data_IF_480282912262
#
_entry.id   IF_480282912262
#
_cell.length_a   1.000
_cell.length_b   1.000
_cell.length_c   1.000
_cell.angle_alpha   90.00
_cell.angle_beta   90.00
_cell.angle_gamma   90.00
#
_symmetry.space_group_name_H-M   'P 1'
#
loop_
_entity.id
_entity.type
_entity.pdbx_description
1 polymer ?
#
# COMPACT_ATOMS: atom_id res chain seq x y z
N UNK A 1 -3.90 7.84 -55.91
CA UNK A 1 -3.51 7.70 -54.35
C UNK A 1 -2.80 9.11 -53.43
N UNK A 2 -2.71 9.33 -52.40
CA UNK A 2 -2.53 10.95 -52.37
C UNK A 2 -1.10 11.05 -52.14
N UNK A 3 -0.70 12.14 -52.80
CA UNK A 3 0.71 12.24 -52.65
C UNK A 3 1.52 11.98 -51.09
N UNK A 4 0.75 12.38 -50.19
CA UNK A 4 0.87 11.93 -48.54
C UNK A 4 0.66 10.33 -47.92
N UNK A 5 0.63 9.61 -49.00
CA UNK A 5 0.57 8.36 -48.14
C UNK A 5 1.46 7.54 -48.79
N UNK A 6 2.64 8.16 -50.29
CA UNK A 6 3.11 7.44 -51.09
C UNK A 6 4.69 7.83 -50.07
N UNK A 7 5.35 9.24 -49.45
CA UNK A 7 5.63 10.16 -48.41
C UNK A 7 6.00 9.26 -47.63
N UNK A 8 4.90 8.95 -46.93
CA UNK A 8 4.98 8.14 -45.50
C UNK A 8 5.47 6.69 -45.91
N UNK A 9 5.23 6.15 -46.87
CA UNK A 9 5.69 4.57 -47.35
C UNK A 9 7.15 4.93 -47.79
N UNK A 10 7.69 5.85 -48.24
CA UNK A 10 9.38 5.66 -48.93
C UNK A 10 9.90 5.90 -47.41
N UNK A 11 9.44 6.84 -46.51
CA UNK A 11 10.02 7.23 -45.30
C UNK A 11 9.93 5.42 -44.08
N UNK A 12 9.02 5.12 -44.43
CA UNK A 12 8.66 3.71 -43.57
C UNK A 12 9.71 2.77 -44.12
N UNK A 13 9.99 2.51 -45.58
CA UNK A 13 10.73 1.50 -46.27
C UNK A 13 12.18 1.93 -46.15
N UNK A 14 12.47 3.57 -45.93
CA UNK A 14 13.52 4.09 -46.17
C UNK A 14 14.41 3.51 -44.43
N UNK A 15 14.17 3.79 -43.79
CA UNK A 15 13.95 3.41 -42.44
C UNK A 15 13.56 1.86 -41.91
N UNK A 16 13.12 0.80 -42.48
CA UNK A 16 13.20 -0.81 -42.57
C UNK A 16 14.22 -1.23 -43.23
N UNK A 17 15.02 -0.47 -44.10
CA UNK A 17 16.25 -0.89 -44.76
C UNK A 17 17.31 -0.68 -44.66
N UNK A 18 17.37 0.81 -43.37
CA UNK A 18 18.39 0.82 -42.59
C UNK A 18 18.84 -0.13 -41.48
N UNK A 19 17.52 -0.23 -40.63
CA UNK A 19 17.50 -1.36 -39.58
C UNK A 19 18.16 -2.40 -40.05
N UNK A 20 17.49 -2.98 -41.27
CA UNK A 20 18.23 -4.01 -41.56
C UNK A 20 19.47 -4.32 -42.14
N UNK A 21 19.64 -3.26 -42.24
CA UNK A 21 21.36 -2.94 -43.35
C UNK A 21 22.46 -3.08 -41.67
N UNK A 22 21.72 -2.51 -40.73
CA UNK A 22 22.87 -2.79 -39.19
C UNK A 22 22.59 -3.92 -39.06
N UNK A 23 21.36 -4.72 -38.81
CA UNK A 23 21.20 -6.11 -38.28
C UNK A 23 21.92 -7.34 -39.51
N UNK A 24 22.25 -6.81 -40.19
CA UNK A 24 22.88 -7.74 -41.56
C UNK A 24 24.47 -6.96 -41.47
N UNK A 25 24.95 -6.03 -40.83
CA UNK A 25 26.38 -5.53 -40.51
C UNK A 25 27.19 -7.05 -40.64
N UNK A 26 27.07 -7.84 -39.84
CA UNK A 26 28.27 -8.90 -39.69
C UNK A 26 27.67 -10.00 -40.45
N UNK A 27 27.05 -10.42 -41.31
CA UNK A 27 26.75 -11.21 -42.36
C UNK A 27 27.45 -10.82 -43.30
N UNK A 28 27.23 -12.45 -44.35
CA UNK A 28 28.29 -11.84 -45.64
C UNK A 28 27.81 -11.21 -46.63
N UNK A 29 28.62 -10.66 -47.38
CA UNK A 29 27.91 -9.53 -48.21
C UNK A 29 27.35 -9.71 -49.60
N UNK A 30 27.09 -11.29 -49.78
CA UNK A 30 26.38 -11.29 -50.72
C UNK A 30 24.36 -11.88 -49.68
N UNK A 31 24.48 -12.34 -48.64
CA UNK A 31 23.76 -12.76 -47.89
C UNK A 31 22.81 -11.70 -47.78
N UNK A 32 23.34 -10.48 -47.10
CA UNK A 32 22.86 -9.32 -47.41
C UNK A 32 22.36 -8.15 -48.84
N UNK A 33 23.21 -8.71 -49.58
CA UNK A 33 22.51 -8.13 -50.89
C UNK A 33 21.33 -8.69 -51.26
N UNK A 34 21.06 -9.99 -51.00
CA UNK A 34 20.33 -10.93 -51.55
C UNK A 34 18.83 -10.84 -50.45
N UNK A 35 19.16 -10.52 -48.84
CA UNK A 35 17.86 -10.18 -48.29
C UNK A 35 17.64 -8.68 -48.33
N UNK A 36 18.30 -7.79 -48.43
CA UNK A 36 18.56 -6.02 -49.09
C UNK A 36 17.40 -6.18 -50.48
N UNK A 37 18.01 -6.55 -51.41
CA UNK A 37 16.96 -7.11 -52.89
C UNK A 37 15.82 -7.50 -52.51
N UNK A 38 15.30 -8.75 -51.60
CA UNK A 38 14.27 -9.32 -51.68
C UNK A 38 13.22 -8.37 -51.04
N UNK A 39 13.48 -7.93 -49.87
CA UNK A 39 12.87 -6.59 -49.29
C UNK A 39 12.42 -5.44 -50.15
N UNK A 40 13.03 -5.00 -51.32
CA UNK A 40 13.17 -3.86 -52.21
C UNK A 40 11.95 -4.53 -53.13
N UNK A 41 12.36 -5.60 -53.75
CA UNK A 41 11.18 -6.64 -54.88
C UNK A 41 9.77 -6.48 -53.89
N UNK A 42 9.71 -6.91 -52.66
CA UNK A 42 8.34 -6.89 -51.99
C UNK A 42 7.73 -5.47 -52.39
N UNK A 43 8.50 -4.62 -52.22
CA UNK A 43 7.80 -3.20 -51.80
C UNK A 43 7.38 -3.08 -53.25
N UNK A 44 8.70 -2.74 -54.29
CA UNK A 44 8.05 -2.88 -55.60
C UNK A 44 6.86 -3.50 -56.08
N UNK A 45 6.71 -4.74 -55.58
CA UNK A 45 5.36 -5.21 -55.63
C UNK A 45 4.23 -4.88 -55.42
N UNK A 46 4.54 -4.02 -54.87
CA UNK A 46 2.76 -3.12 -53.80
C UNK A 46 2.66 -1.94 -54.72
N UNK A 47 3.73 -1.58 -55.65
CA UNK A 47 3.60 0.13 -56.42
C UNK A 47 2.87 -0.36 -57.72
N UNK A 48 2.19 0.56 -58.60
CA UNK A 48 1.91 0.63 -59.27
C UNK A 48 2.88 0.55 -60.97
N UNK A 49 2.81 0.11 -61.65
CA UNK A 49 3.94 -0.51 -62.46
C UNK A 49 4.71 1.24 -63.52
N UNK A 50 3.62 1.55 -63.54
CA UNK A 50 4.11 3.48 -63.89
C UNK A 50 4.43 4.34 -62.61
N UNK A 51 4.70 3.98 -61.08
CA UNK A 51 5.08 4.69 -60.39
C UNK A 51 6.00 4.39 -59.52
N UNK A 52 6.58 3.27 -59.88
CA UNK A 52 7.91 2.68 -59.91
C UNK A 52 9.25 3.54 -60.17
N UNK A 53 9.39 4.09 -61.14
CA UNK A 53 10.10 5.03 -61.23
C UNK A 53 10.52 5.85 -60.63
N UNK A 54 9.60 6.73 -60.23
CA UNK A 54 9.43 7.84 -59.22
C UNK A 54 9.71 7.53 -57.83
N UNK A 55 8.84 6.12 -57.41
CA UNK A 55 9.35 5.94 -55.88
C UNK A 55 10.73 5.45 -55.45
N UNK A 56 11.40 4.70 -56.69
CA UNK A 56 12.96 4.81 -56.89
C UNK A 56 13.75 6.22 -56.67
N UNK A 57 13.63 7.16 -57.53
CA UNK A 57 13.99 8.31 -57.27
C UNK A 57 13.81 8.94 -55.99
N UNK A 58 12.81 8.74 -55.27
CA UNK A 58 12.10 9.23 -53.77
C UNK A 58 13.22 8.65 -52.45
N UNK A 59 12.98 7.25 -52.88
CA UNK A 59 14.11 6.41 -52.13
C UNK A 59 15.53 6.82 -52.38
N UNK A 60 16.68 6.76 -53.10
CA UNK A 60 17.37 7.15 -53.79
C UNK A 60 17.84 8.84 -52.69
N UNK A 61 16.98 9.48 -52.71
CA UNK A 61 17.21 11.14 -51.68
C UNK A 61 17.20 10.99 -50.48
N UNK A 62 17.13 9.31 -49.94
CA UNK A 62 17.59 9.14 -48.32
C UNK A 62 18.86 7.75 -48.05
N UNK A 63 18.99 8.02 -49.35
CA UNK A 63 20.27 7.25 -49.26
C UNK A 63 21.27 7.74 -50.75
N UNK A 64 21.93 9.10 -50.09
CA UNK A 64 23.11 9.73 -50.77
C UNK A 64 23.87 8.74 -51.27
N UNK A 65 24.24 8.41 -52.78
CA UNK A 65 25.05 7.46 -53.30
C UNK A 65 26.32 8.36 -53.32
N UNK A 66 27.40 7.52 -52.59
CA UNK A 66 28.81 7.98 -52.15
C UNK A 66 29.09 7.42 -53.79
N UNK A 67 28.79 8.86 -54.37
CA UNK A 67 29.22 8.70 -55.88
C UNK A 67 30.66 7.29 -56.62
N UNK A 68 30.40 7.03 -57.57
CA UNK A 68 31.26 6.30 -58.82
C UNK A 68 32.51 7.69 -58.91
N UNK A 69 33.20 7.22 -58.23
CA UNK A 69 34.86 8.15 -58.31
C UNK A 69 35.77 7.81 -58.09
N UNK A 70 36.34 7.24 -59.37
CA UNK A 70 37.54 7.20 -59.57
C UNK A 70 38.13 8.65 -59.35
N UNK A 71 38.57 9.22 -58.77
CA UNK A 71 39.10 10.45 -58.37
C UNK A 71 39.67 10.73 -57.49
N UNK A 72 41.34 10.77 -57.29
CA UNK A 72 42.10 11.09 -56.07
C UNK A 72 41.89 12.48 -56.18
N UNK A 73 41.89 13.67 -54.74
CA UNK A 73 41.97 14.47 -54.46
C UNK A 73 40.87 15.15 -53.99
N UNK A 74 41.42 15.92 -52.67
CA UNK A 74 42.25 15.73 -51.26
C UNK A 74 41.18 15.14 -50.04
N UNK A 75 41.71 14.72 -49.36
CA UNK A 75 41.01 14.69 -48.01
C UNK A 75 40.68 15.47 -47.09
N UNK A 76 39.78 15.95 -46.94
CA UNK A 76 39.72 17.14 -45.69
C UNK A 76 39.77 16.13 -44.70
N UNK A 77 40.94 16.56 -43.78
CA UNK A 77 40.94 15.61 -42.41
C UNK A 77 40.31 16.79 -41.99
N UNK A 78 38.62 16.54 -42.06
CA UNK A 78 37.70 16.79 -40.91
C UNK A 78 38.79 15.33 -39.66
N UNK A 79 39.46 16.24 -38.63
CA UNK A 79 39.68 15.63 -37.20
C UNK A 79 38.03 15.42 -36.53
N UNK A 80 37.62 14.87 -37.27
CA UNK A 80 36.40 14.20 -36.08
C UNK A 80 37.35 13.10 -35.14
N UNK A 81 37.81 13.81 -34.39
CA UNK A 81 37.96 12.74 -33.27
C UNK A 81 36.65 12.07 -33.24
N UNK A 82 36.21 10.50 -33.61
CA UNK A 82 35.90 9.43 -33.41
C UNK A 82 35.70 9.57 -31.56
N UNK A 83 34.41 10.47 -31.00
CA UNK A 83 34.40 10.23 -29.66
C UNK A 83 34.48 8.73 -29.67
N UNK A 84 35.48 8.14 -28.81
CA UNK A 84 35.27 7.04 -28.49
C UNK A 84 34.03 6.97 -27.66
N UNK A 85 33.63 5.50 -28.06
CA UNK A 85 31.98 5.00 -27.46
C UNK A 85 32.20 5.46 -25.95
N UNK A 86 31.55 6.65 -25.88
CA UNK A 86 31.19 7.39 -24.47
C UNK A 86 30.44 6.20 -23.78
N UNK A 87 31.70 6.15 -22.62
CA UNK A 87 31.46 5.44 -21.21
C UNK A 87 29.92 5.54 -20.89
N UNK A 88 29.01 4.65 -20.39
CA UNK A 88 28.10 5.16 -19.53
C UNK A 88 27.86 6.55 -18.47
N UNK A 89 29.42 6.20 -18.06
CA UNK A 89 29.89 7.45 -16.68
C UNK A 89 29.57 8.67 -17.34
N UNK A 90 30.19 8.82 -18.63
CA UNK A 90 30.16 10.03 -19.17
C UNK A 90 29.14 10.42 -19.79
N UNK A 91 28.25 9.80 -20.37
CA UNK A 91 26.84 10.23 -20.76
C UNK A 91 25.97 10.61 -18.98
N UNK A 92 26.13 9.94 -18.48
CA UNK A 92 25.78 10.16 -17.04
C UNK A 92 25.96 11.47 -16.42
N UNK A 93 27.11 11.59 -16.56
CA UNK A 93 28.14 13.01 -16.03
C UNK A 93 27.31 14.13 -17.22
N UNK A 94 27.65 13.90 -18.70
CA UNK A 94 26.90 14.49 -19.39
C UNK A 94 25.53 15.25 -18.95
N UNK A 95 24.65 14.31 -18.78
CA UNK A 95 23.20 14.51 -18.46
C UNK A 95 23.04 15.27 -16.96
N UNK A 96 23.76 15.03 -16.12
CA UNK A 96 23.56 15.92 -14.64
C UNK A 96 24.06 17.13 -14.79
N UNK A 97 25.04 17.46 -16.15
CA UNK A 97 25.37 18.86 -16.10
C UNK A 97 24.17 19.63 -17.30
N UNK A 98 23.79 19.22 -17.75
CA UNK A 98 22.80 19.08 -18.68
C UNK A 98 21.42 19.66 -17.45
N UNK A 99 21.47 18.67 -16.91
CA UNK A 99 19.83 18.58 -15.40
C UNK A 99 19.62 20.02 -15.00
N UNK A 100 20.46 20.78 -14.53
CA UNK A 100 20.36 22.41 -13.98
C UNK A 100 19.88 23.08 -15.02
N UNK A 101 20.51 23.08 -16.12
CA UNK A 101 20.53 23.85 -17.29
C UNK A 101 18.56 23.85 -17.76
N UNK A 102 18.24 22.51 -17.45
CA UNK A 102 16.31 22.13 -18.56
C UNK A 102 15.64 23.14 -17.44
N UNK A 103 14.62 23.31 -18.07
CA UNK A 103 13.30 23.85 -17.34
C UNK A 103 12.77 22.43 -16.44
N UNK A 104 11.67 22.97 -15.52
CA UNK A 104 11.00 22.06 -14.53
C UNK A 104 10.40 20.97 -16.03
N UNK A 105 9.75 21.46 -17.33
CA UNK A 105 8.53 20.68 -18.36
C UNK A 105 9.79 19.75 -18.75
N UNK A 106 10.66 20.32 -18.69
CA UNK A 106 11.84 19.58 -19.45
C UNK A 106 12.02 18.13 -19.28
N UNK A 107 12.89 18.49 -17.50
CA UNK A 107 13.20 17.91 -16.27
C UNK A 107 11.93 16.52 -16.57
N UNK A 108 10.41 16.31 -16.20
CA UNK A 108 9.50 15.86 -16.39
C UNK A 108 9.46 15.18 -17.24
N UNK A 109 9.44 15.55 -19.05
CA UNK A 109 9.27 14.60 -20.04
C UNK A 109 10.83 13.85 -19.86
N UNK A 110 11.71 14.47 -19.42
CA UNK A 110 13.11 13.38 -19.41
C UNK A 110 12.69 12.33 -18.58
N UNK A 111 12.61 12.44 -17.33
CA UNK A 111 12.37 11.59 -16.37
C UNK A 111 10.91 10.35 -17.16
N UNK A 112 9.89 11.29 -17.71
CA UNK A 112 9.33 10.37 -17.84
C UNK A 112 9.69 9.20 -18.96
N UNK A 113 10.25 9.96 -20.09
CA UNK A 113 11.27 8.68 -21.27
C UNK A 113 12.33 7.78 -20.58
N UNK A 114 12.77 8.28 -19.33
CA UNK A 114 14.26 7.27 -18.47
C UNK A 114 13.02 6.45 -18.17
N UNK A 115 11.90 6.08 -17.32
CA UNK A 115 11.08 5.78 -16.65
C UNK A 115 10.63 4.64 -18.37
N UNK A 116 9.99 5.36 -18.91
CA UNK A 116 9.97 4.53 -20.37
C UNK A 116 10.92 3.49 -20.52
N UNK A 117 12.32 3.87 -21.08
CA UNK A 117 13.24 3.29 -21.09
C UNK A 117 13.58 2.16 -20.15
N UNK A 118 13.33 1.88 -18.82
CA UNK A 118 13.50 1.23 -18.27
C UNK A 118 14.59 1.61 -17.44
N UNK A 119 15.95 2.84 -17.60
CA UNK A 119 16.84 3.43 -17.12
C UNK A 119 16.89 3.63 -15.57
N UNK A 120 15.77 4.23 -15.04
CA UNK A 120 15.23 4.30 -14.08
C UNK A 120 14.16 3.41 -13.62
N UNK A 121 14.27 2.69 -12.35
CA UNK A 121 12.92 2.24 -12.14
C UNK A 121 12.52 3.36 -11.65
N UNK A 122 10.99 3.89 -11.03
CA UNK A 122 10.38 3.95 -10.39
C UNK A 122 10.55 4.22 -9.02
N UNK A 123 11.79 5.00 -8.73
CA UNK A 123 12.11 4.68 -7.04
C UNK A 123 11.10 6.29 -6.23
N UNK A 124 11.19 5.71 -5.22
CA UNK A 124 9.42 6.41 -4.44
C UNK A 124 9.94 7.68 -4.06
N UNK A 125 10.83 8.22 -4.75
CA UNK A 125 10.74 10.09 -4.69
C UNK A 125 10.05 10.70 -5.56
N UNK A 126 8.84 10.70 -5.56
CA UNK A 126 7.98 11.31 -6.57
C UNK A 126 6.96 10.91 -7.06
N UNK A 127 6.74 9.10 -6.73
CA UNK A 127 5.37 8.82 -7.23
C UNK A 127 4.49 9.30 -5.98
N UNK A 128 3.37 10.22 -6.69
CA UNK A 128 2.21 10.79 -6.22
C UNK A 128 1.33 9.48 -5.25
N UNK A 129 0.80 9.59 -4.44
CA UNK A 129 0.02 8.51 -3.58
C UNK A 129 -1.12 8.11 -4.62
N UNK A 130 -1.59 7.01 -5.47
CA UNK A 130 -2.51 7.06 -6.14
C UNK A 130 -3.96 8.00 -5.51
N UNK A 131 -4.24 8.56 -6.28
CA UNK A 131 -5.93 9.41 -6.00
C UNK A 131 -6.95 9.70 -5.29
N UNK A 132 -7.05 8.03 -5.74
CA UNK A 132 -7.96 7.64 -4.48
C UNK A 132 -7.69 7.37 -3.09
N UNK A 133 -6.78 6.63 -2.89
CA UNK A 133 -5.70 6.38 -1.96
C UNK A 133 -5.92 8.11 -1.26
N UNK A 134 -5.02 9.02 -1.31
CA UNK A 134 -4.62 10.22 -1.23
C UNK A 134 -6.36 11.07 -0.60
N UNK A 135 -6.94 10.98 -1.43
CA UNK A 135 -8.60 11.08 -1.21
C UNK A 135 -8.88 10.50 0.02
N UNK A 136 -8.99 9.56 0.13
CA UNK A 136 -9.60 8.70 1.54
C UNK A 136 -8.73 8.79 2.23
N UNK A 137 -7.16 9.06 2.70
CA UNK A 137 -6.91 9.86 3.82
C UNK A 137 -6.69 10.98 3.93
N UNK A 138 -6.89 11.67 2.99
CA UNK A 138 -7.36 13.36 3.31
C UNK A 138 -8.92 13.63 3.78
N UNK A 139 -9.37 12.21 3.70
CA UNK A 139 -11.08 12.50 4.05
C UNK A 139 -10.76 11.92 5.92
N UNK A 140 -9.85 11.13 6.01
CA UNK A 140 -9.68 10.30 7.24
C UNK A 140 -9.13 11.66 8.03
N UNK A 141 -8.10 11.86 7.53
CA UNK A 141 -7.37 13.03 8.47
C UNK A 141 -7.88 14.44 8.56
N UNK A 142 -8.68 14.51 7.65
CA UNK A 142 -9.36 16.01 8.32
C UNK A 142 -8.88 17.05 7.52
N UNK A 143 -8.10 16.71 6.41
CA UNK A 143 -6.96 17.97 5.87
C UNK A 143 -7.58 19.03 4.82
N UNK A 144 -7.12 20.30 5.42
CA UNK A 144 -7.72 21.23 4.63
C UNK A 144 -7.44 21.83 3.37
N UNK A 145 -8.01 21.96 2.44
CA UNK A 145 -7.86 22.20 1.10
C UNK A 145 -6.35 23.48 1.11
N UNK A 146 -5.02 22.93 0.29
CA UNK A 146 -3.78 23.36 0.42
C UNK A 146 -2.92 22.69 1.39
N UNK A 147 -2.89 21.86 2.15
CA UNK A 147 -2.31 20.87 3.21
C UNK A 147 -1.75 20.04 2.23
N UNK A 148 -0.30 19.78 2.50
CA UNK A 148 0.31 19.04 1.30
C UNK A 148 0.63 17.63 2.39
N UNK A 149 0.34 15.93 1.77
CA UNK A 149 0.76 15.22 1.77
C UNK A 149 2.58 14.61 1.76
N UNK A 150 3.03 14.03 2.62
CA UNK A 150 4.78 14.20 2.24
C UNK A 150 4.21 11.91 2.61
N UNK A 151 4.30 11.78 1.46
CA UNK A 151 4.03 10.17 1.26
C UNK A 151 5.58 9.65 2.24
N UNK A 152 6.45 10.06 2.14
CA UNK A 152 7.57 9.51 3.34
C UNK A 152 7.03 9.40 4.51
N UNK A 153 6.47 10.71 5.08
CA UNK A 153 6.01 10.94 6.35
C UNK A 153 4.44 9.83 6.40
N UNK A 154 3.56 9.80 5.30
CA UNK A 154 2.91 8.48 5.21
C UNK A 154 3.59 7.29 5.63
N UNK A 155 4.32 6.96 4.84
CA UNK A 155 4.91 5.35 5.31
C UNK A 155 5.25 5.15 6.36
N UNK A 156 6.41 6.59 6.84
CA UNK A 156 6.35 6.30 8.37
C UNK A 156 5.36 6.21 9.53
N UNK A 157 4.40 6.51 9.24
CA UNK A 157 3.23 6.81 9.72
C UNK A 157 2.60 5.09 10.48
N UNK A 158 1.95 4.64 8.99
CA UNK A 158 1.58 3.04 8.86
C UNK A 158 2.87 2.42 9.64
N UNK A 159 4.10 2.65 9.63
CA UNK A 159 5.20 1.71 10.55
C UNK A 159 4.35 2.18 12.36
N UNK A 160 4.52 3.10 12.71
CA UNK A 160 4.19 3.27 13.68
C UNK A 160 2.92 2.54 14.46
N UNK A 161 1.75 2.51 13.10
CA UNK A 161 0.44 1.88 13.47
C UNK A 161 0.38 0.62 13.33
N UNK A 162 1.60 0.00 12.72
CA UNK A 162 1.37 -1.57 12.54
C UNK A 162 2.01 -1.85 14.04
N UNK A 163 3.06 -1.04 14.69
CA UNK A 163 3.57 -1.52 16.33
C UNK A 163 1.99 -1.35 17.35
N UNK A 164 1.34 -0.07 16.99
CA UNK A 164 0.21 0.14 17.28
C UNK A 164 -0.95 -0.83 17.42
N UNK A 165 -1.26 -1.19 16.47
CA UNK A 165 -2.25 -2.65 16.07
C UNK A 165 -1.56 -3.81 16.59
N UNK A 166 -0.51 -3.96 16.85
CA UNK A 166 0.52 -5.20 17.10
C UNK A 166 0.16 -5.35 18.91
N UNK A 167 0.38 -4.23 19.38
CA UNK A 167 0.15 -3.87 21.21
C UNK A 167 -1.36 -4.07 20.72
N UNK A 168 -2.25 -3.32 20.15
CA UNK A 168 -3.67 -3.88 20.71
C UNK A 168 -4.52 -4.92 20.30
N UNK A 169 -4.05 -5.80 19.82
CA UNK A 169 -4.07 -6.93 19.64
C UNK A 169 -4.08 -8.30 20.81
N UNK A 170 -2.46 -7.60 20.63
CA UNK A 170 -1.50 -8.46 22.09
C UNK A 170 -3.10 -7.98 23.16
N UNK A 171 -2.77 -7.24 23.76
CA UNK A 171 -3.35 -6.67 24.75
C UNK A 171 -4.81 -6.94 25.11
N UNK A 172 -5.53 -6.86 23.97
CA UNK A 172 -6.87 -6.87 23.57
C UNK A 172 -6.96 -8.74 24.00
N UNK A 173 -6.73 -10.15 23.26
CA UNK A 173 -6.37 -11.02 23.63
C UNK A 173 -5.46 -11.90 25.00
N UNK A 174 -4.70 -11.35 25.31
CA UNK A 174 -4.30 -11.75 26.36
C UNK A 174 -5.35 -11.21 27.70
N UNK A 175 -5.69 -10.35 28.15
CA UNK A 175 -6.99 -9.80 28.83
C UNK A 175 -8.47 -10.85 28.35
N UNK A 176 -8.68 -10.84 27.40
CA UNK A 176 -9.68 -11.61 27.12
C UNK A 176 -9.42 -13.56 27.60
N UNK A 177 -8.03 -13.87 26.85
CA UNK A 177 -8.04 -15.40 27.05
C UNK A 177 -6.41 -15.94 27.56
N UNK A 178 -6.00 -15.09 28.16
CA UNK A 178 -4.79 -15.14 28.52
C UNK A 178 -4.48 -15.91 29.82
N UNK A 179 -3.41 -16.88 30.02
CA UNK A 179 -3.09 -17.59 31.10
C UNK A 179 -3.22 -17.31 32.67
N UNK A 180 -3.21 -15.73 32.78
CA UNK A 180 -3.63 -15.09 34.44
C UNK A 180 -4.52 -14.60 34.87
N UNK A 181 -4.96 -13.16 34.58
CA UNK A 181 -6.42 -12.85 34.83
C UNK A 181 -6.98 -12.36 33.60
N UNK A 182 -7.37 -13.92 32.43
CA UNK A 182 -8.64 -13.78 31.58
C UNK A 182 -9.41 -13.85 32.24
N UNK A 183 -10.64 -12.86 31.63
CA UNK A 183 -11.90 -12.25 32.21
C UNK A 183 -12.98 -13.24 31.06
N UNK A 184 -12.47 -14.11 30.35
CA UNK A 184 -13.29 -14.61 29.73
C UNK A 184 -14.00 -15.97 30.34
N UNK A 185 -14.84 -16.00 30.23
CA UNK A 185 -15.70 -17.31 30.78
C UNK A 185 -15.51 -18.49 30.57
N UNK A 186 -15.40 -19.50 31.20
CA UNK A 186 -14.91 -21.17 31.17
C UNK A 186 -15.70 -21.28 30.17
N UNK A 187 -14.93 -22.12 29.28
CA UNK A 187 -15.38 -22.93 27.90
C UNK A 187 -15.81 -21.88 26.92
N UNK A 188 -15.86 -20.35 26.61
CA UNK A 188 -15.88 -19.80 25.49
C UNK A 188 -15.28 -19.91 24.13
N UNK A 189 -16.04 -19.60 23.39
CA UNK A 189 -15.43 -20.04 21.87
C UNK A 189 -14.87 -19.15 21.12
N UNK A 190 -15.12 -17.72 21.78
CA UNK A 190 -14.40 -16.70 21.50
C UNK A 190 -12.87 -16.94 21.62
N UNK A 191 -12.27 -17.29 20.13
CA UNK A 191 -10.51 -17.61 20.39
C UNK A 191 -10.11 -16.92 20.03
N UNK A 192 -8.54 -16.21 19.58
CA UNK A 192 -7.89 -15.46 18.31
C UNK A 192 -7.71 -16.52 17.08
N UNK A 193 -7.64 -16.04 16.27
CA UNK A 193 -7.38 -16.43 15.07
C UNK A 193 -5.48 -16.64 14.40
N UNK A 194 -4.84 -15.80 15.48
CA UNK A 194 -3.79 -15.98 15.46
C UNK A 194 -3.32 -14.27 15.62
N UNK A 195 -2.35 -13.64 15.19
CA UNK A 195 -1.61 -12.55 15.16
C UNK A 195 -2.24 -11.68 14.37
N UNK A 196 -2.95 -10.33 14.24
CA UNK A 196 -3.16 -9.55 13.35
C UNK A 196 -2.01 -9.70 12.38
N UNK A 197 -0.73 -9.18 12.68
CA UNK A 197 -0.11 -9.03 11.66
C UNK A 197 0.20 -10.16 10.78
N UNK A 198 -0.34 -11.17 10.82
CA UNK A 198 -0.20 -12.38 9.83
C UNK A 198 -1.21 -11.77 9.02
N UNK A 199 -2.70 -11.59 9.51
CA UNK A 199 -3.80 -11.20 8.12
C UNK A 199 -3.14 -9.68 7.23
N UNK A 200 -2.32 -9.15 7.94
CA UNK A 200 -1.86 -7.56 7.36
C UNK A 200 -1.13 -7.97 6.57
N UNK A 201 0.20 -9.21 6.89
CA UNK A 201 1.08 -9.20 5.57
C UNK A 201 0.42 -10.12 4.57
N UNK A 202 -0.71 -11.24 4.67
CA UNK A 202 -1.23 -11.65 4.13
C UNK A 202 -2.03 -10.45 2.77
N UNK A 203 -2.02 -9.52 3.07
CA UNK A 203 -3.16 -8.40 2.91
C UNK A 203 -1.92 -7.82 1.83
N UNK A 204 -1.00 -7.20 2.45
CA UNK A 204 -0.15 -6.38 1.51
C UNK A 204 0.81 -7.76 0.36
N UNK A 205 0.87 -8.88 0.57
CA UNK A 205 1.07 -9.65 -0.22
C UNK A 205 -0.19 -9.96 -1.53
N UNK A 206 -1.11 -9.84 -1.59
CA UNK A 206 -2.27 -10.34 -2.49
C UNK A 206 -2.73 -11.48 -1.87
N UNK A 207 -2.68 -12.10 -1.09
CA UNK A 207 -2.29 -13.47 -0.83
C UNK A 207 -3.77 -13.18 -0.03
N UNK A 208 -4.47 -12.65 0.46
CA UNK A 208 -5.69 -13.08 1.10
C UNK A 208 -7.31 -13.01 0.30
N UNK A 209 -6.83 -13.35 -0.99
CA UNK A 209 -8.55 -12.88 -1.91
C UNK A 209 -8.89 -14.36 -2.23
N UNK A 210 -8.53 -15.16 -1.58
CA UNK A 210 -9.23 -16.74 -1.43
C UNK A 210 -9.84 -17.34 -0.20
N UNK A 211 -9.84 -16.39 0.41
CA UNK A 211 -10.42 -16.74 1.93
C UNK A 211 -11.49 -16.11 2.79
N UNK A 212 -12.91 -16.30 2.20
CA UNK A 212 -13.83 -15.79 2.90
C UNK A 212 -14.06 -15.89 4.53
N UNK A 213 -14.07 -14.51 4.72
CA UNK A 213 -13.93 -14.63 6.67
C UNK A 213 -13.20 -14.50 7.19
N UNK A 214 -11.65 -14.66 6.88
CA UNK A 214 -10.69 -14.88 6.83
C UNK A 214 -9.31 -13.91 6.25
N UNK A 215 -10.01 -12.58 6.43
CA UNK A 215 -8.77 -11.42 5.83
C UNK A 215 -8.95 -10.54 6.46
N UNK A 216 -7.87 -9.43 6.47
CA UNK A 216 -7.40 -8.35 6.95
C UNK A 216 -8.92 -7.72 8.32
N UNK A 217 -9.54 -7.16 6.85
CA UNK A 217 -11.03 -6.45 7.43
C UNK A 217 -11.78 -7.16 8.03
N UNK A 218 -12.22 -8.43 8.29
CA UNK A 218 -13.12 -9.12 9.40
C UNK A 218 -12.18 -9.31 10.32
N UNK A 219 -10.81 -9.38 10.51
CA UNK A 219 -10.33 -10.09 11.64
C UNK A 219 -9.96 -8.30 12.28
N UNK A 220 -9.80 -6.97 11.68
CA UNK A 220 -9.88 -6.09 12.59
C UNK A 220 -11.30 -5.41 13.07
N UNK A 221 -12.30 -5.97 12.24
CA UNK A 221 -13.68 -5.77 12.72
C UNK A 221 -13.97 -6.41 14.31
N UNK A 222 -13.40 -7.69 14.50
CA UNK A 222 -13.10 -8.92 15.46
C UNK A 222 -12.24 -8.32 16.63
N UNK A 223 -11.39 -7.63 16.41
CA UNK A 223 -10.45 -6.97 17.22
C UNK A 223 -11.57 -5.90 17.83
N UNK A 224 -11.55 -4.67 16.95
CA UNK A 224 -12.49 -3.48 17.27
C UNK A 224 -13.50 -3.78 18.13
N UNK A 225 -14.38 -5.12 17.84
CA UNK A 225 -15.74 -5.33 18.84
C UNK A 225 -15.41 -5.98 19.80
N UNK A 226 -14.19 -6.71 20.13
CA UNK A 226 -13.16 -7.46 21.43
C UNK A 226 -12.99 -6.31 22.41
N UNK A 227 -12.36 -5.06 21.81
CA UNK A 227 -11.83 -4.20 22.46
C UNK A 227 -13.14 -3.19 23.12
N UNK A 228 -14.06 -2.87 22.20
CA UNK A 228 -15.30 -2.25 22.52
C UNK A 228 -16.02 -3.24 23.37
N UNK A 229 -16.29 -4.47 23.88
CA UNK A 229 -17.17 -5.42 24.50
C UNK A 229 -16.47 -5.34 25.59
N UNK A 230 -14.98 -5.90 25.75
CA UNK A 230 -14.14 -5.54 26.92
C UNK A 230 -14.04 -3.89 27.43
N UNK A 231 -13.90 -2.88 26.97
CA UNK A 231 -13.91 -1.22 27.45
C UNK A 231 -15.47 -1.16 27.82
N UNK A 232 -16.54 -1.65 27.08
CA UNK A 232 -18.01 -1.46 27.92
C UNK A 232 -18.26 -2.38 28.67
N UNK A 233 -18.02 -3.19 28.69
CA UNK A 233 -17.87 -4.61 29.70
C UNK A 233 -17.98 -3.70 31.39
N UNK A 234 -16.55 -2.97 31.24
CA UNK A 234 -15.68 -2.76 32.53
C UNK A 234 -16.91 -1.62 33.10
N UNK A 235 -17.34 -0.61 32.19
CA UNK A 235 -18.64 0.63 32.38
C UNK A 235 -20.07 -0.47 32.82
N UNK A 236 -20.34 -1.79 32.60
CA UNK A 236 -21.44 -2.02 32.71
C UNK A 236 -21.45 -3.53 33.93
N UNK A 237 -20.11 -4.15 34.39
CA UNK A 237 -19.21 -5.07 35.01
C UNK A 237 -20.38 -5.01 36.88
N UNK A 238 -20.39 -3.75 37.20
CA UNK A 238 -20.81 -3.10 38.56
C UNK A 238 -22.83 -2.97 38.48
N UNK A 239 -22.83 -2.88 37.52
CA UNK A 239 -24.27 -3.36 37.16
C UNK A 239 -24.75 -4.59 37.60
N UNK A 240 -24.28 -5.58 36.53
CA UNK A 240 -24.32 -6.69 36.63
C UNK A 240 -24.20 -7.52 37.35
N UNK A 241 -22.76 -7.18 38.30
CA UNK A 241 -22.58 -7.56 39.72
C UNK A 241 -23.29 -7.26 41.01
N UNK A 242 -23.58 -6.06 40.92
CA UNK A 242 -24.76 -5.91 42.28
C UNK A 242 -25.97 -6.43 41.83
N UNK A 243 -26.34 -6.69 40.46
CA UNK A 243 -27.67 -7.67 40.06
C UNK A 243 -27.31 -8.94 40.91
N UNK A 244 -26.35 -9.30 40.77
CA UNK A 244 -26.30 -11.22 40.91
C UNK A 244 -25.95 -10.70 42.42
N UNK A 245 -25.44 -9.54 43.28
CA UNK A 245 -25.16 -9.93 44.56
C UNK A 245 -26.85 -9.80 45.71
N UNK A 246 -27.35 -8.66 44.82
CA UNK A 246 -28.82 -8.55 45.33
C UNK A 246 -29.90 -9.96 44.99
N UNK A 247 -29.87 -10.41 44.06
CA UNK A 247 -30.59 -11.69 43.56
C UNK A 247 -30.19 -12.57 44.39
N UNK A 248 -29.02 -12.98 45.09
CA UNK A 248 -28.26 -13.68 46.53
C UNK A 248 -28.14 -13.66 47.27
N UNK A 249 -28.24 -12.37 47.85
CA UNK A 249 -27.85 -11.63 49.32
C UNK A 249 -28.96 -10.62 49.58
N UNK A 250 -29.63 -10.43 48.40
CA UNK A 250 -31.21 -9.33 49.43
C UNK A 250 -31.74 -9.99 50.70
N UNK A 251 -31.89 -9.44 51.95
CA UNK A 251 -33.22 -9.79 52.70
C UNK A 251 -34.29 -10.70 52.16
N UNK A 252 -34.40 -10.29 51.31
CA UNK A 252 -35.71 -10.94 50.60
C UNK A 252 -35.70 -12.34 49.61
N UNK A 253 -34.21 -12.43 49.28
CA UNK A 253 -34.07 -13.67 48.81
C UNK A 253 -33.62 -14.97 49.94
N UNK A 254 -33.33 -14.47 50.81
CA UNK A 254 -32.44 -15.24 51.67
C UNK A 254 -33.82 -15.63 52.54
N UNK A 255 -34.92 -14.67 53.06
CA UNK A 255 -36.53 -15.02 53.34
C UNK A 255 -36.95 -16.20 52.58
N UNK A 256 -36.85 -15.71 51.12
CA UNK A 256 -37.34 -16.94 50.68
C UNK A 256 -36.73 -18.13 50.63
N UNK A 257 -36.01 -18.78 50.79
CA UNK A 257 -35.44 -19.35 50.86
C UNK A 257 -35.26 -20.28 52.03
N UNK A 258 -34.92 -20.00 53.45
CA UNK A 258 -34.46 -20.28 54.55
C UNK A 258 -36.10 -20.19 55.75
N UNK A 259 -37.38 -19.29 54.78
CA UNK A 259 -38.63 -19.32 55.23
C UNK A 259 -38.76 -18.44 56.43
N UNK A 260 -40.03 -18.47 57.07
CA UNK A 260 -40.29 -17.77 58.82
C UNK A 260 -39.58 -18.32 60.32
N UNK A 261 -39.26 -19.43 60.03
CA UNK A 261 -38.93 -19.88 61.37
C UNK A 261 -37.94 -19.50 61.94
N UNK A 262 -37.81 -18.32 62.46
CA UNK A 262 -36.38 -17.55 63.59
C UNK A 262 -36.47 -17.84 64.99
N UNK A 263 -35.61 -18.14 65.25
CA UNK A 263 -35.52 -18.50 66.92
C UNK A 263 -35.24 -16.69 67.66
N UNK A 264 -35.81 -16.49 68.89
CA UNK A 264 -35.22 -14.77 69.12
C UNK A 264 -34.09 -14.32 68.91
N UNK A 265 -33.16 -15.33 69.20
CA UNK A 265 -31.35 -14.75 69.31
C UNK A 265 -31.15 -14.85 67.69
N UNK A 266 -31.83 -15.56 66.98
CA UNK A 266 -31.52 -15.66 65.37
C UNK A 266 -32.41 -14.47 64.81
N UNK A 267 -32.95 -14.00 65.60
CA UNK A 267 -33.82 -12.84 64.79
C UNK A 267 -32.76 -11.31 65.32
N UNK A 268 -32.92 -11.08 66.59
CA UNK A 268 -31.64 -10.07 66.44
C UNK A 268 -30.84 -10.43 65.31
N UNK A 269 -30.16 -10.97 64.59
CA UNK A 269 -28.46 -11.33 64.06
C UNK A 269 -28.98 -11.14 62.70
N UNK A 270 -30.51 -10.71 62.50
CA UNK A 270 -31.28 -11.29 61.29
C UNK A 270 -31.37 -9.51 61.19
N UNK A 271 -32.16 -8.81 61.89
CA UNK A 271 -32.49 -7.21 61.99
C UNK A 271 -31.20 -6.54 62.04
N UNK A 272 -29.71 -7.06 62.36
CA UNK A 272 -28.71 -6.48 62.30
C UNK A 272 -28.25 -6.43 60.92
N UNK A 273 -28.49 -7.94 59.98
CA UNK A 273 -28.05 -8.29 58.42
C UNK A 273 -28.96 -6.95 58.06
N UNK A 274 -30.00 -7.00 57.96
CA UNK A 274 -31.08 -6.30 57.43
C UNK A 274 -30.43 -4.66 57.46
N UNK A 275 -30.21 -4.00 58.12
CA UNK A 275 -30.04 -2.89 58.24
C UNK A 275 -28.49 -2.06 58.04
N UNK A 276 -27.77 -3.40 57.81
CA UNK A 276 -26.35 -3.64 57.28
C UNK A 276 -26.58 -3.74 55.77
N UNK A 277 -27.47 -4.93 55.52
CA UNK A 277 -28.23 -5.17 53.69
C UNK A 277 -28.04 -3.96 52.72
N UNK A 278 -29.55 -3.16 53.77
CA UNK A 278 -30.09 -1.71 53.21
C UNK A 278 -29.07 -0.38 53.28
N UNK A 279 -28.06 -0.63 53.19
CA UNK A 279 -27.00 0.37 53.63
C UNK A 279 -25.41 -0.02 52.43
N UNK A 280 -25.45 -1.05 52.55
CA UNK A 280 -24.25 -1.92 51.43
C UNK A 280 -24.57 -2.53 50.14
N UNK A 281 -25.58 -3.13 50.15
CA UNK A 281 -26.44 -4.03 48.33
C UNK A 281 -27.01 -2.83 47.92
N UNK A 282 -26.78 -1.29 48.42
CA UNK A 282 -26.92 0.07 46.86
C UNK A 282 -26.67 -1.02 45.55
N UNK A 283 -27.31 -1.16 44.75
CA UNK A 283 -26.62 -1.42 43.51
C UNK A 283 -25.86 -0.40 42.81
N UNK A 284 -26.60 0.76 43.06
CA UNK A 284 -26.08 2.12 42.74
C UNK A 284 -24.68 2.52 43.12
N UNK A 285 -24.69 2.15 44.55
CA UNK A 285 -23.36 2.57 45.03
C UNK A 285 -22.48 1.62 44.47
N UNK A 286 -22.43 -0.10 44.62
CA UNK A 286 -21.66 -0.96 44.32
C UNK A 286 -20.75 -0.37 42.85
N UNK A 287 -21.93 0.08 42.17
CA UNK A 287 -21.79 0.19 40.65
C UNK A 287 -20.72 1.43 40.49
N UNK A 288 -20.66 2.41 41.57
CA UNK A 288 -20.10 3.27 41.46
C UNK A 288 -19.17 3.28 41.84
N UNK A 289 -18.61 2.46 43.33
CA UNK A 289 -17.79 1.87 44.36
C UNK A 289 -16.53 1.35 42.64
N UNK A 290 -17.00 0.53 42.30
CA UNK A 290 -16.22 -0.23 41.13
C UNK A 290 -15.52 0.76 40.29
N UNK A 291 -16.22 1.02 39.53
CA UNK A 291 -16.33 2.59 38.74
C UNK A 291 -15.29 3.44 39.20
N UNK A 292 -15.47 3.99 40.66
CA UNK A 292 -14.08 4.22 41.19
C UNK A 292 -12.84 4.05 41.62
N UNK A 293 -13.27 2.44 41.42
CA UNK A 293 -12.12 1.88 41.92
C UNK A 293 -11.17 1.58 40.62
N UNK A 294 -11.79 1.06 39.74
CA UNK A 294 -11.07 1.37 38.45
C UNK A 294 -9.89 2.33 37.68
N UNK A 295 -11.21 3.51 37.98
CA UNK A 295 -10.79 4.89 37.57
C UNK A 295 -9.13 4.97 38.75
N UNK A 296 -9.46 4.99 39.44
CA UNK A 296 -7.98 4.75 40.89
C UNK A 296 -6.85 3.87 40.35
N UNK A 297 -7.24 3.01 39.81
CA UNK A 297 -6.04 2.00 39.37
C UNK A 297 -5.72 2.45 37.66
N UNK A 298 -6.45 2.70 36.82
CA UNK A 298 -5.77 3.59 35.82
C UNK A 298 -4.93 4.58 35.50
N UNK A 299 -5.36 5.68 37.12
CA UNK A 299 -4.81 7.27 37.20
C UNK A 299 -3.36 6.34 37.82
N UNK A 300 -3.34 5.91 38.90
CA UNK A 300 -2.02 5.11 39.49
C UNK A 300 -1.38 4.18 38.37
N UNK A 301 -1.90 3.74 37.40
CA UNK A 301 -0.78 3.08 36.82
C UNK A 301 -0.37 4.10 35.69
N UNK A 302 -1.29 5.29 34.68
CA UNK A 302 -0.94 6.47 34.49
C UNK A 302 0.25 6.82 34.80
N UNK A 303 -0.29 7.82 35.99
CA UNK A 303 1.43 8.19 36.86
C UNK A 303 2.24 7.33 37.02
N UNK A 304 2.63 5.88 37.32
CA UNK A 304 4.00 5.27 36.92
C UNK A 304 4.47 5.36 35.71
N UNK A 305 3.85 5.29 34.30
CA UNK A 305 4.26 5.35 32.47
C UNK A 305 4.77 6.67 32.82
N UNK A 306 4.59 8.02 33.53
CA UNK A 306 5.83 9.48 33.51
C UNK A 306 6.44 9.90 34.18
N UNK A 307 6.47 8.63 34.93
CA UNK A 307 7.90 8.54 36.07
C UNK A 307 9.09 8.01 35.26
#
# INVERSE_FOLDING_TARGET
MSFADRTTRVSALAGRLRVLQCELADEEPRIREEQLVAVLDQAVASEQPQDVPSFIEELLTWFPAAGDGSGSAPTPVIKTKASEPRSPAEWAGGLIKAWDSLSPQDRDALTATLVEGGVIQPTPAGVGMPPEVEQDLRSKLQLQPGDRLDAARVMALVTILMDFLSFCDQAAWRLWSGTGASIAPPGTDVRSNGPILKFVRNYVMGTDVNLPGLGLAPELQRLQHLMRGVMGGIGESGRVYGEMLWTVLSPESIKATVGTGFTKSKQDYWDLFEARASKTLDRDEIKREIRLAIGRYVEDWMKKFNR
#
